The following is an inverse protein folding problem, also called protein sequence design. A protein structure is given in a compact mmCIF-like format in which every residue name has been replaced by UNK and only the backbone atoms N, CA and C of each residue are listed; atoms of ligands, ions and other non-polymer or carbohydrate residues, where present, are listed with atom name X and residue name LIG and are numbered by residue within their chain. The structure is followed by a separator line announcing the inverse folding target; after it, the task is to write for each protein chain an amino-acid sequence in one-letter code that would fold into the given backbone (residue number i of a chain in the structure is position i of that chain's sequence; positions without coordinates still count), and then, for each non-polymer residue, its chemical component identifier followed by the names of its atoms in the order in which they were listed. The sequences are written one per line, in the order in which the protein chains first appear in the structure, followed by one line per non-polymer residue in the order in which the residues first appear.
data_IF_274918118314
#
_entry.id   IF_274918118314
#
_cell.length_a   1.000
_cell.length_b   1.000
_cell.length_c   1.000
_cell.angle_alpha   90.00
_cell.angle_beta   90.00
_cell.angle_gamma   90.00
#
_symmetry.space_group_name_H-M   'P 1'
#
loop_
_entity.id
_entity.type
_entity.pdbx_description
1 polymer ?
#
# COMPACT_ATOMS: atom_id res chain seq x y z
N UNK A 1 9.90 13.88 11.51
CA UNK A 1 9.73 14.27 10.26
C UNK A 1 8.53 14.03 9.42
N UNK A 2 7.87 14.66 8.69
CA UNK A 2 6.41 13.90 8.05
C UNK A 2 6.38 13.88 6.97
N UNK A 3 5.70 13.36 5.53
CA UNK A 3 5.63 13.54 4.51
C UNK A 3 3.85 13.83 4.30
N UNK A 4 4.02 15.17 3.66
CA UNK A 4 2.71 15.37 2.38
C UNK A 4 2.45 15.35 0.60
N UNK A 5 1.60 14.59 1.03
CA UNK A 5 1.15 14.38 -0.37
C UNK A 5 -0.23 14.74 -0.80
N UNK A 6 -0.50 15.36 -1.76
CA UNK A 6 -1.43 16.45 -2.55
C UNK A 6 -1.79 16.16 -3.67
N UNK A 7 -3.15 16.14 -4.39
CA UNK A 7 -3.14 15.53 -5.78
C UNK A 7 -4.67 16.51 -6.05
N UNK A 8 -5.26 16.50 -7.33
CA UNK A 8 -6.40 17.59 -7.50
C UNK A 8 -7.63 16.20 -7.95
N UNK A 9 -7.32 15.02 -8.48
CA UNK A 9 -8.20 13.63 -8.52
C UNK A 9 -7.34 12.64 -8.53
N UNK A 10 -8.71 11.35 -7.49
CA UNK A 10 -7.84 10.29 -7.53
C UNK A 10 -7.57 9.44 -8.45
N UNK A 11 -6.45 8.44 -8.25
CA UNK A 11 -6.02 7.82 -9.10
C UNK A 11 -6.55 6.15 -8.74
N UNK A 12 -6.61 5.16 -9.70
CA UNK A 12 -7.03 3.69 -9.07
C UNK A 12 -6.05 2.95 -8.43
N UNK A 13 -6.82 2.96 -7.30
CA UNK A 13 -5.51 1.69 -6.38
C UNK A 13 -5.53 0.51 -6.95
N UNK A 14 -4.73 0.13 -6.81
CA UNK A 14 -4.00 -1.64 -7.48
C UNK A 14 -4.56 -2.51 -7.05
N UNK A 15 -4.91 -3.64 -7.48
CA UNK A 15 -5.27 -4.89 -6.85
C UNK A 15 -4.56 -6.04 -7.40
N UNK A 16 -3.23 -6.55 -6.68
CA UNK A 16 -2.93 -7.94 -7.04
C UNK A 16 -4.23 -9.49 -6.17
N UNK A 17 -3.53 -9.93 -6.77
CA UNK A 17 -4.64 -11.10 -6.86
C UNK A 17 -3.20 -12.45 -6.36
N UNK A 18 -3.03 -13.21 -5.28
CA UNK A 18 -2.76 -14.40 -4.60
C UNK A 18 -3.43 -15.40 -4.82
N UNK A 19 -3.24 -16.13 -5.55
CA UNK A 19 -4.07 -17.56 -5.87
C UNK A 19 -3.45 -18.99 -5.70
N UNK A 20 -3.85 -19.49 -4.45
CA UNK A 20 -3.69 -20.98 -4.05
C UNK A 20 -4.29 -21.98 -5.03
N UNK A 21 -3.17 -22.71 -5.84
CA UNK A 21 -3.70 -23.81 -6.40
C UNK A 21 -3.08 -24.84 -5.85
N UNK A 22 -3.72 -25.82 -5.69
CA UNK A 22 -3.11 -27.55 -4.82
C UNK A 22 -3.87 -27.79 -5.44
N UNK A 23 -3.27 -29.00 -6.72
CA UNK A 23 -3.68 -30.09 -7.17
C UNK A 23 -3.86 -31.55 -6.26
N UNK A 24 -3.59 -31.68 -5.19
CA UNK A 24 -3.85 -33.64 -5.03
C UNK A 24 -4.59 -33.13 -3.31
N UNK A 25 -4.91 -31.47 -3.28
CA UNK A 25 -5.93 -31.59 -1.96
C UNK A 25 -5.66 -30.38 -0.99
N UNK A 26 -6.01 -30.26 0.07
CA UNK A 26 -5.77 -29.04 0.61
C UNK A 26 -4.41 -28.72 0.97
N UNK A 27 -4.03 -27.67 0.80
CA UNK A 27 -2.55 -27.18 0.81
C UNK A 27 -2.31 -27.20 2.09
N UNK A 28 -1.04 -27.73 3.16
CA UNK A 28 -0.54 -27.58 4.22
C UNK A 28 0.88 -26.53 4.11
N UNK A 29 1.41 -25.92 5.28
CA UNK A 29 2.82 -25.47 5.06
C UNK A 29 2.97 -23.93 5.25
N UNK A 30 3.76 -23.08 4.55
CA UNK A 30 4.24 -21.82 4.83
C UNK A 30 4.78 -21.84 3.68
N UNK A 31 4.36 -19.62 3.47
CA UNK A 31 5.29 -18.99 1.96
C UNK A 31 6.01 -17.67 3.16
N UNK A 32 6.46 -17.59 1.65
CA UNK A 32 6.73 -16.01 2.22
C UNK A 32 6.44 -15.22 1.08
N UNK A 33 5.87 -14.07 1.38
CA UNK A 33 6.34 -12.96 0.56
C UNK A 33 6.82 -11.61 0.82
N UNK A 34 7.62 -11.22 -0.75
CA UNK A 34 8.74 -10.89 -1.24
C UNK A 34 7.82 -9.04 -1.98
N UNK A 35 8.10 -7.61 -1.26
CA UNK A 35 7.96 -6.67 -1.95
C UNK A 35 9.38 -5.80 -2.05
N UNK A 36 9.73 -4.77 -2.85
CA UNK A 36 10.85 -3.79 -3.43
C UNK A 36 11.77 -4.54 -2.36
N UNK A 37 12.16 -5.77 -2.81
CA UNK A 37 13.27 -6.30 -1.56
C UNK A 37 13.18 -6.46 -0.36
N UNK A 38 12.26 -6.48 0.25
CA UNK A 38 11.64 -6.60 1.75
C UNK A 38 10.81 -7.78 1.91
N UNK A 39 10.80 -8.59 2.56
CA UNK A 39 10.23 -10.01 2.82
C UNK A 39 9.15 -9.98 4.18
N UNK A 40 7.99 -10.37 4.27
CA UNK A 40 7.41 -11.24 5.36
C UNK A 40 8.25 -12.24 6.20
N UNK A 41 7.76 -12.18 7.61
CA UNK A 41 7.94 -13.22 8.33
C UNK A 41 6.77 -14.14 7.13
N UNK A 42 7.46 -15.71 7.60
CA UNK A 42 6.86 -16.94 7.54
C UNK A 42 5.13 -17.04 7.52
N UNK A 43 4.79 -17.05 6.39
CA UNK A 43 3.34 -16.67 7.04
C UNK A 43 2.37 -18.25 6.38
N UNK A 44 1.29 -18.75 7.11
CA UNK A 44 0.69 -20.07 6.96
C UNK A 44 0.13 -19.73 5.41
N UNK A 45 0.06 -20.82 4.79
CA UNK A 45 -1.22 -21.04 3.61
C UNK A 45 -2.37 -21.23 3.95
N UNK A 46 -3.18 -21.34 5.32
CA UNK A 46 -4.19 -20.11 5.86
C UNK A 46 -4.57 -18.75 6.49
N UNK A 47 -3.35 -18.67 6.07
CA UNK A 47 -3.40 -17.30 7.32
C UNK A 47 -4.33 -16.19 6.44
N UNK A 48 -5.33 -15.77 7.55
CA UNK A 48 -6.54 -15.02 7.87
C UNK A 48 -6.02 -13.60 6.96
N UNK A 49 -7.37 -13.02 6.16
CA UNK A 49 -7.06 -11.66 5.58
C UNK A 49 -6.30 -10.51 6.28
N UNK A 50 -6.60 -10.99 7.57
CA UNK A 50 -6.35 -9.52 8.68
C UNK A 50 -5.15 -9.67 9.05
N UNK A 51 -4.56 -10.81 9.09
CA UNK A 51 -3.30 -11.04 9.71
C UNK A 51 -2.08 -11.06 8.49
N UNK A 52 -2.68 -11.29 6.98
CA UNK A 52 -2.22 -11.02 6.03
C UNK A 52 -1.75 -9.74 5.45
N UNK A 53 -2.64 -8.88 6.01
CA UNK A 53 -2.90 -7.18 5.52
C UNK A 53 -1.58 -6.87 7.07
N UNK A 54 -1.68 -7.25 7.87
CA UNK A 54 -0.88 -6.75 9.29
C UNK A 54 0.80 -7.30 8.84
N UNK A 55 0.97 -8.31 8.18
CA UNK A 55 2.64 -8.77 7.93
C UNK A 55 2.59 -8.09 6.30
N UNK A 56 2.11 -7.78 5.63
CA UNK A 56 2.00 -6.59 4.43
C UNK A 56 2.28 -5.33 5.08
N UNK A 57 1.20 -4.38 5.57
CA UNK A 57 2.37 -3.07 6.36
C UNK A 57 3.11 -3.36 7.55
N UNK A 58 4.24 -4.23 7.84
CA UNK A 58 4.88 -4.48 8.63
C UNK A 58 5.94 -4.20 7.55
N UNK A 59 5.93 -4.23 6.39
CA UNK A 59 7.37 -3.78 5.52
C UNK A 59 7.16 -2.60 5.22
N UNK A 60 8.41 -1.65 5.10
CA UNK A 60 8.37 -0.38 5.93
C UNK A 60 8.51 0.12 3.96
N UNK A 61 8.00 -0.57 2.54
CA UNK A 61 7.69 -0.22 1.15
C UNK A 61 6.06 -0.15 0.70
N UNK A 62 5.24 -0.80 2.42
CA UNK A 62 3.81 -1.25 1.71
C UNK A 62 3.31 0.07 3.60
N UNK A 63 2.25 0.96 2.59
CA UNK A 63 1.97 1.69 3.75
C UNK A 63 0.81 1.57 4.57
N UNK A 64 -0.01 1.11 3.44
CA UNK A 64 -1.54 0.77 3.72
C UNK A 64 -2.09 -0.48 2.27
N UNK A 65 -2.49 -1.21 3.10
CA UNK A 65 -2.91 -2.69 2.23
C UNK A 65 -4.51 -2.38 2.59
N UNK A 66 -5.66 -3.17 1.71
CA UNK A 66 -6.34 -3.62 1.89
C UNK A 66 -6.86 -5.25 1.36
N UNK A 67 -6.93 -6.01 2.12
CA UNK A 67 -6.93 -7.81 2.33
C UNK A 67 -8.17 -8.67 2.24
N UNK A 68 -8.45 -8.82 1.06
CA UNK A 68 -10.04 -9.48 1.35
C UNK A 68 -9.58 -10.93 0.94
N UNK A 69 -10.25 -12.01 1.50
CA UNK A 69 -9.66 -13.56 1.19
C UNK A 69 -11.33 -14.01 0.75
N UNK A 70 -11.10 -14.97 0.00
CA UNK A 70 -12.11 -15.82 -0.67
C UNK A 70 -11.80 -17.07 -0.85
N UNK A 71 -12.70 -18.40 -1.32
CA UNK A 71 -12.08 -19.74 -1.44
C UNK A 71 -12.23 -20.36 -0.30
N UNK A 72 -11.70 -21.58 -0.68
CA UNK A 72 -11.79 -22.85 0.43
C UNK A 72 -10.04 -23.12 0.90
N UNK A 73 -9.68 -24.23 1.36
CA UNK A 73 -8.20 -24.66 1.50
C UNK A 73 -7.61 -25.19 0.50
N UNK A 74 -8.19 -24.90 -1.16
CA UNK A 74 -7.64 -25.63 -2.11
C UNK A 74 -7.50 -24.28 -2.91
N UNK A 75 -8.35 -23.47 -2.57
CA UNK A 75 -8.46 -22.14 -3.91
C UNK A 75 -8.23 -21.09 -3.11
N UNK A 76 -7.70 -21.14 -2.27
CA UNK A 76 -7.50 -19.61 -1.30
C UNK A 76 -7.06 -18.56 -2.52
N UNK A 77 -8.26 -17.58 -2.23
CA UNK A 77 -7.65 -15.98 -3.68
C UNK A 77 -7.67 -15.24 -2.36
N UNK A 78 -6.53 -14.10 -2.22
CA UNK A 78 -6.40 -13.47 -1.38
C UNK A 78 -6.11 -11.65 -2.61
N UNK A 79 -6.93 -11.34 -2.02
CA UNK A 79 -7.54 -9.76 -3.25
C UNK A 79 -6.83 -8.75 -1.88
N UNK A 80 -5.54 -8.20 -2.78
CA UNK A 80 -4.73 -7.28 -2.15
C UNK A 80 -5.10 -5.76 -2.42
N UNK A 81 -5.61 -4.87 -1.79
CA UNK A 81 -5.27 -3.72 -2.83
C UNK A 81 -4.55 -2.97 -1.80
N UNK A 82 -3.75 -1.77 -2.56
CA UNK A 82 -3.13 -0.94 -2.38
C UNK A 82 -3.51 0.36 -2.40
N UNK A 83 -3.79 1.01 -0.87
CA UNK A 83 -4.54 1.97 -0.73
C UNK A 83 -3.45 2.81 -0.79
N UNK A 84 -2.24 2.93 -0.90
CA UNK A 84 -1.02 4.39 -0.46
C UNK A 84 -0.18 3.95 -1.88
N UNK A 85 0.62 3.18 -1.79
CA UNK A 85 1.32 2.76 -3.45
C UNK A 85 1.00 2.87 -4.47
N UNK A 86 1.02 2.48 -5.33
CA UNK A 86 1.08 2.86 -6.94
C UNK A 86 2.09 1.72 -7.73
N UNK A 87 2.38 0.29 -7.09
CA UNK A 87 3.29 -0.73 -7.53
C UNK A 87 3.41 -0.89 -9.07
N UNK A 88 2.05 -1.26 -9.63
CA UNK A 88 2.43 -1.11 -11.23
C UNK A 88 3.18 0.18 -12.10
N UNK A 89 2.59 1.33 -11.27
CA UNK A 89 3.58 2.96 -11.78
C UNK A 89 5.17 3.16 -11.68
N UNK A 90 5.37 2.20 -10.78
CA UNK A 90 6.69 1.81 -9.86
C UNK A 90 7.31 0.33 -10.37
N UNK A 91 6.77 -0.65 -11.47
CA UNK A 91 7.33 -1.31 -11.91
C UNK A 91 7.31 -2.91 -10.83
N UNK A 92 6.36 -2.37 -9.70
CA UNK A 92 6.44 -3.74 -8.54
C UNK A 92 5.36 -4.23 -8.62
N UNK A 93 5.57 -5.56 -7.95
CA UNK A 93 4.93 -6.93 -8.06
C UNK A 93 5.08 -7.87 -6.79
N UNK A 94 4.10 -7.54 -5.93
CA UNK A 94 4.48 -8.94 -5.19
C UNK A 94 4.51 -10.06 -5.39
N UNK A 95 5.83 -10.87 -4.82
CA UNK A 95 6.25 -12.30 -5.20
C UNK A 95 6.15 -12.88 -4.23
N UNK A 96 5.89 -14.57 -4.42
CA UNK A 96 5.85 -15.86 -3.60
C UNK A 96 7.71 -15.82 -3.49
N UNK A 97 8.40 -16.21 -2.35
CA UNK A 97 9.94 -16.76 -2.70
C UNK A 97 10.00 -18.07 -2.85
N UNK A 98 11.07 -18.43 -3.61
CA UNK A 98 10.99 -20.43 -3.75
C UNK A 98 11.02 -21.10 -2.76
N UNK A 99 11.35 -20.88 -1.78
CA UNK A 99 12.09 -21.47 -0.83
C UNK A 99 10.82 -21.49 0.41
N UNK A 100 9.42 -22.32 -0.11
CA UNK A 100 7.85 -22.14 0.33
C UNK A 100 8.16 -23.97 0.68
N UNK A 101 7.38 -23.91 1.90
CA UNK A 101 7.19 -25.23 2.72
C UNK A 101 5.84 -25.85 1.81
N UNK A 102 5.23 -25.53 1.08
CA UNK A 102 4.07 -25.60 0.30
C UNK A 102 3.82 -27.75 0.37
N UNK A 103 3.30 -28.28 1.27
CA UNK A 103 3.13 -29.48 0.73
C UNK A 103 1.34 -30.00 0.21
N UNK A 104 0.59 -30.67 -0.29
CA UNK A 104 -0.10 -31.27 -0.35
C UNK A 104 -0.53 -32.77 0.16
N UNK A 105 -2.10 -33.49 0.17
CA UNK A 105 -2.04 -34.85 0.51
C UNK A 105 -2.33 -35.83 -0.23
N UNK A 106 -1.67 -35.76 -1.59
CA UNK A 106 -0.78 -36.82 -2.71
C UNK A 106 -0.27 -36.16 -4.08
N UNK A 107 1.12 -35.27 -2.83
CA UNK A 107 2.15 -35.33 -3.44
C UNK A 107 1.98 -34.71 -5.20
N UNK A 108 1.11 -33.56 -4.32
CA UNK A 108 1.54 -32.67 -5.62
C UNK A 108 2.13 -31.28 -5.53
N UNK A 109 1.93 -30.65 -6.34
CA UNK A 109 2.99 -28.75 -5.80
C UNK A 109 1.81 -28.03 -5.58
N UNK A 110 1.24 -27.60 -4.50
CA UNK A 110 0.96 -26.37 -4.83
C UNK A 110 1.62 -24.97 -4.83
N UNK A 111 1.09 -24.29 -5.40
CA UNK A 111 1.61 -22.98 -6.15
C UNK A 111 0.88 -21.77 -5.75
N UNK A 112 1.26 -20.98 -4.66
CA UNK A 112 0.74 -19.44 -4.96
C UNK A 112 1.14 -18.18 -5.88
N UNK A 113 0.11 -17.98 -6.87
CA UNK A 113 0.97 -17.48 -8.07
C UNK A 113 0.21 -16.16 -7.60
N UNK A 114 0.84 -14.74 -8.08
CA UNK A 114 0.57 -13.88 -7.97
C UNK A 114 0.59 -13.10 -9.31
N UNK A 115 -0.67 -12.20 -9.14
CA UNK A 115 -1.38 -11.33 -10.53
C UNK A 115 -1.57 -10.17 -10.14
N UNK A 116 -1.69 -9.12 -11.39
CA UNK A 116 -2.47 -7.91 -11.29
C UNK A 116 -3.80 -7.89 -11.23
N UNK A 117 -4.89 -7.74 -11.42
CA UNK A 117 -6.20 -7.88 -11.60
C UNK A 117 -6.67 -6.65 -11.76
N UNK A 118 -5.94 -5.32 -11.18
CA UNK A 118 -6.27 -4.14 -11.32
C UNK A 118 -5.32 -3.71 -11.23
N UNK A 119 -4.45 -2.87 -12.75
CA UNK A 119 -3.31 -2.12 -12.11
C UNK A 119 -3.24 -0.43 -11.67
N UNK A 120 -2.86 -0.05 -10.94
CA UNK A 120 -3.01 1.22 -10.14
C UNK A 120 -2.21 2.19 -11.31
N UNK A 121 -2.89 3.15 -10.94
CA UNK A 121 -2.54 4.74 -11.79
C UNK A 121 -2.07 5.75 -10.61
N UNK A 122 -1.51 6.48 -11.12
CA UNK A 122 -1.49 8.07 -9.74
C UNK A 122 -2.24 8.62 -10.00
N UNK A 123 -2.86 9.49 -9.08
CA UNK A 123 -3.84 10.68 -8.93
C UNK A 123 -2.98 11.73 -9.71
N UNK A 124 -4.31 12.44 -10.27
CA UNK A 124 -3.93 13.68 -11.08
C UNK A 124 -2.94 14.64 -10.27
N UNK A 125 -1.98 15.20 -10.95
CA UNK A 125 -1.37 16.46 -10.46
C UNK A 125 -0.93 16.00 -8.88
N UNK A 126 -0.13 14.84 -8.92
CA UNK A 126 0.26 14.41 -7.59
C UNK A 126 1.53 14.74 -7.37
N UNK A 127 1.32 15.00 -5.95
CA UNK A 127 3.07 15.75 -5.51
C UNK A 127 3.13 15.11 -4.27
N UNK A 128 4.52 15.00 -3.78
CA UNK A 128 4.98 14.15 -2.50
C UNK A 128 6.07 15.03 -2.03
N UNK A 129 6.31 15.75 -0.84
CA UNK A 129 7.00 16.45 0.02
C UNK A 129 7.24 16.17 1.04
N UNK A 130 9.04 15.81 1.38
CA UNK A 130 9.59 15.41 2.74
C UNK A 130 9.81 16.66 3.42
N UNK A 131 9.41 16.68 4.58
CA UNK A 131 9.33 17.86 5.69
C UNK A 131 10.12 17.13 6.95
N UNK A 132 11.45 17.87 6.96
CA UNK A 132 12.24 17.70 7.96
C UNK A 132 12.07 18.68 9.06
N UNK A 133 11.85 17.95 10.02
CA UNK A 133 11.40 18.87 11.35
C UNK A 133 12.28 18.68 12.94
N UNK A 134 13.89 17.44 12.43
CA UNK A 134 14.51 17.26 13.62
C UNK A 134 15.06 17.95 14.35
N UNK A 135 15.36 19.21 13.91
CA UNK A 135 15.90 20.23 14.54
C UNK A 135 15.31 21.41 15.07
N UNK A 136 13.41 21.15 14.86
CA UNK A 136 12.73 21.74 15.64
C UNK A 136 12.52 21.37 17.17
N UNK A 137 13.29 21.47 18.09
CA UNK A 137 12.95 21.06 19.69
C UNK A 137 12.08 22.05 20.07
N UNK A 138 11.17 21.51 20.70
CA UNK A 138 9.75 21.82 21.52
C UNK A 138 8.60 22.11 20.78
N UNK A 139 8.72 21.88 19.16
CA UNK A 139 7.30 22.05 18.73
C UNK A 139 6.13 20.65 19.06
N UNK A 140 4.77 20.64 19.41
CA UNK A 140 4.25 19.46 19.16
C UNK A 140 3.12 19.90 18.04
N UNK A 141 3.46 20.79 17.34
CA UNK A 141 2.64 21.35 15.87
C UNK A 141 3.47 21.77 14.84
N UNK A 142 3.51 21.29 13.28
CA UNK A 142 4.02 21.57 12.63
C UNK A 142 3.25 21.94 11.23
N UNK A 143 3.48 22.99 10.53
CA UNK A 143 2.72 23.57 9.34
C UNK A 143 3.55 23.87 8.06
N UNK A 144 2.60 23.30 6.91
CA UNK A 144 3.32 23.74 5.75
C UNK A 144 2.59 24.13 4.62
N UNK A 145 2.85 25.92 4.05
CA UNK A 145 2.27 25.86 3.43
C UNK A 145 2.28 25.69 1.80
N UNK A 146 1.35 25.28 1.36
CA UNK A 146 1.35 24.96 -0.29
C UNK A 146 1.17 26.03 -0.98
N UNK A 147 1.99 26.13 -1.77
CA UNK A 147 2.40 27.54 -2.94
C UNK A 147 2.03 27.03 -4.80
N UNK A 148 1.83 27.76 -5.51
CA UNK A 148 1.61 27.42 -6.78
C UNK A 148 0.57 26.17 -7.28
N UNK A 149 -0.38 26.82 -6.51
CA UNK A 149 -1.60 25.76 -6.76
C UNK A 149 -2.45 26.84 -7.28
N UNK A 150 -3.53 26.05 -8.40
CA UNK A 150 -4.52 26.44 -9.47
C UNK A 150 -5.40 27.19 -8.81
N UNK A 151 -5.71 27.89 -8.81
CA UNK A 151 -6.90 28.87 -8.45
C UNK A 151 -8.13 27.92 -8.51
N UNK A 152 -9.10 27.94 -7.37
CA UNK A 152 -10.51 27.54 -7.68
C UNK A 152 -10.52 25.65 -8.38
N UNK A 153 -9.63 24.99 -7.84
CA UNK A 153 -8.84 23.96 -8.39
C UNK A 153 -9.04 23.34 -6.88
N UNK A 154 -9.96 22.07 -6.62
CA UNK A 154 -10.01 21.07 -5.36
C UNK A 154 -8.59 20.32 -5.60
N UNK A 155 -8.42 20.66 -4.01
CA UNK A 155 -6.66 19.18 -4.29
C UNK A 155 -7.14 19.03 -3.04
N UNK A 156 -6.77 17.49 -3.01
CA UNK A 156 -6.94 16.51 -1.34
C UNK A 156 -5.76 16.39 -1.08
N UNK A 157 -5.51 16.48 0.01
CA UNK A 157 -4.11 16.06 0.74
C UNK A 157 -4.12 14.89 1.84
N UNK A 158 -3.28 14.66 2.27
CA UNK A 158 -2.88 13.64 3.19
C UNK A 158 -1.66 13.56 3.79
N UNK A 159 -1.23 13.11 5.15
CA UNK A 159 0.04 13.55 5.41
C UNK A 159 0.50 11.67 6.33
N UNK A 160 1.57 11.40 6.41
CA UNK A 160 1.92 10.28 7.10
C UNK A 160 3.57 10.74 7.84
N UNK A 161 3.49 10.58 8.93
CA UNK A 161 4.61 10.34 9.80
C UNK A 161 5.55 9.63 9.21
N UNK A 162 7.09 9.92 9.67
CA UNK A 162 7.98 9.03 8.98
C UNK A 162 9.08 9.30 9.97
N UNK A 163 10.35 7.99 10.04
CA UNK A 163 11.48 7.80 10.92
C UNK A 163 12.67 7.09 9.82
N UNK A 164 13.66 6.06 10.46
CA UNK A 164 14.29 5.45 9.86
C UNK A 164 13.68 4.14 9.73
N UNK A 165 12.81 4.09 10.18
CA UNK A 165 11.79 2.91 9.61
C UNK A 165 10.90 2.94 8.73
N UNK A 166 10.17 4.08 8.30
CA UNK A 166 9.63 4.18 7.47
C UNK A 166 8.14 5.18 7.50
N UNK A 167 7.22 4.65 7.10
CA UNK A 167 6.23 5.88 6.94
C UNK A 167 4.89 5.04 8.05
N UNK A 168 4.49 5.74 8.66
CA UNK A 168 3.44 5.50 9.32
C UNK A 168 1.81 5.29 8.10
N UNK A 169 0.71 4.92 7.77
CA UNK A 169 -0.57 5.31 7.68
C UNK A 169 -0.74 6.58 7.04
N UNK A 170 -0.91 7.08 6.22
CA UNK A 170 -1.37 8.01 6.03
C UNK A 170 -2.82 8.99 6.42
N UNK A 171 -2.87 9.87 7.03
CA UNK A 171 -4.15 10.51 6.99
C UNK A 171 -4.64 11.44 6.63
N UNK A 172 -5.86 11.26 5.81
CA UNK A 172 -6.33 12.22 5.17
C UNK A 172 -6.73 13.92 6.19
N UNK A 173 -6.95 14.85 4.81
CA UNK A 173 -7.31 16.09 5.84
C UNK A 173 -8.56 16.11 5.82
N UNK A 174 -8.98 16.88 6.59
CA UNK A 174 -10.16 17.78 6.91
C UNK A 174 -10.45 18.68 6.78
N UNK A 175 -10.91 19.46 5.85
CA UNK A 175 -12.11 18.60 4.68
C UNK A 175 -11.12 17.87 3.82
N UNK A 176 -11.79 16.62 3.61
CA UNK A 176 -11.23 15.99 2.25
C UNK A 176 -10.50 16.79 0.91
N UNK A 177 -11.37 18.06 0.74
CA UNK A 177 -10.64 18.58 -0.46
C UNK A 177 -10.83 20.15 -0.15
N UNK A 178 -10.18 21.03 -0.51
CA UNK A 178 -10.03 22.28 -0.66
C UNK A 178 -9.75 22.96 -2.14
N UNK A 179 -10.33 23.89 -2.31
CA UNK A 179 -9.97 24.59 -3.37
C UNK A 179 -9.35 26.05 -3.06
N UNK A 180 -7.77 26.72 -3.48
CA UNK A 180 -7.19 27.51 -3.15
C UNK A 180 -8.26 28.83 -3.49
N UNK A 181 -8.48 29.75 -2.76
CA UNK A 181 -9.54 31.21 -2.60
C UNK A 181 -9.23 32.32 -3.84
N UNK A 182 -9.90 32.20 -4.85
CA UNK A 182 -9.20 33.66 -6.11
C UNK A 182 -8.77 34.83 -4.48
N UNK A 183 -7.41 34.75 -5.42
CA UNK A 183 -6.84 36.05 -4.75
C UNK A 183 -7.76 37.58 -5.47
N UNK A 184 -7.50 38.51 -4.97
CA UNK A 184 -8.38 39.62 -5.01
C UNK A 184 -7.13 39.72 -6.10
N UNK A 185 -7.28 41.29 -7.58
CA UNK A 185 -6.00 41.78 -7.66
C UNK A 185 -5.74 42.36 -6.79
N UNK A 186 -3.97 42.60 -6.71
CA UNK A 186 -3.25 43.39 -6.01
C UNK A 186 -3.52 45.12 -6.58
N UNK A 187 -3.94 45.70 -5.81
CA UNK A 187 -3.79 47.30 -5.89
C UNK A 187 -2.80 48.05 -5.93
#
# INVERSE_FOLDING_TARGET
AYLLEYWTSDGVNEVQELSLFSPGGPAAGTFTLSYDGERTDSLSIDIAASDLQLALENMRSIRSVRVERTGGSQDFLWRVTFLTEFPSVAGQILTVESDTELTDPLSGTPLIQVTVSTPGSMPSNYHRVEIDVSTRSNHTSFSHKLTNLTTGEPYKARVSSFNALGYSIPRASVPSQMAPPKQKPSQ
#
